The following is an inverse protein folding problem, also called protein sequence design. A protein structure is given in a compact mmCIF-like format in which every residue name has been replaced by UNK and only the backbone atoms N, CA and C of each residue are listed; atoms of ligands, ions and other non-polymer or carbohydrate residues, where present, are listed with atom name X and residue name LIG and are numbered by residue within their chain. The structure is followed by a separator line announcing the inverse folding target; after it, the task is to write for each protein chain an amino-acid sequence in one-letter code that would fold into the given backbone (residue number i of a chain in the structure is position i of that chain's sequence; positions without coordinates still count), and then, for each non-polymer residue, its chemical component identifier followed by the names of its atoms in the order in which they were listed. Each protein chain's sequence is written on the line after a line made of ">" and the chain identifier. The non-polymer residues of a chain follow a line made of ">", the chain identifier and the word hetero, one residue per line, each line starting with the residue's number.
data_IF_562376350976
#
_entry.id   IF_562376350976
#
_cell.length_a   1.000
_cell.length_b   1.000
_cell.length_c   1.000
_cell.angle_alpha   90.00
_cell.angle_beta   90.00
_cell.angle_gamma   90.00
#
_symmetry.space_group_name_H-M   'P 1'
#
loop_
_entity.id
_entity.type
_entity.pdbx_description
1 polymer ?
#
# COMPACT_ATOMS: atom_id res chain seq x y z
N UNK A 1 -13.70 -0.04 -0.11
CA UNK A 1 -13.04 1.26 -0.05
C UNK A 1 -11.57 0.12 0.95
N UNK A 2 -10.86 0.64 0.31
CA UNK A 2 -9.22 0.42 0.50
C UNK A 2 -8.91 0.85 2.28
N UNK A 3 -8.56 0.17 2.77
CA UNK A 3 -8.36 1.22 4.52
C UNK A 3 -6.53 1.08 4.48
N UNK A 4 -6.32 2.70 4.27
CA UNK A 4 -4.76 2.79 4.36
C UNK A 4 -3.95 3.32 5.94
N UNK A 5 -3.42 2.62 6.31
CA UNK A 5 -2.72 2.81 7.47
C UNK A 5 -1.18 3.22 7.16
N UNK A 6 -1.10 4.30 8.10
CA UNK A 6 0.29 5.13 7.05
C UNK A 6 0.39 6.72 8.21
N UNK A 7 1.54 7.38 7.44
CA UNK A 7 1.88 8.06 8.49
C UNK A 7 2.57 9.25 7.07
N UNK A 8 2.93 10.64 7.10
CA UNK A 8 3.23 11.70 6.30
C UNK A 8 4.45 11.65 6.45
N UNK A 9 5.19 10.63 5.60
CA UNK A 9 6.91 10.32 5.25
C UNK A 9 6.95 9.93 4.06
N UNK A 10 8.48 10.11 3.73
CA UNK A 10 8.70 9.27 1.90
C UNK A 10 8.12 8.00 1.63
N UNK A 11 8.24 7.05 2.57
CA UNK A 11 7.58 6.20 2.34
C UNK A 11 6.07 5.92 2.69
N UNK A 12 5.42 6.75 3.15
CA UNK A 12 4.26 6.56 3.64
C UNK A 12 2.92 7.43 2.89
N UNK A 13 3.64 8.01 1.98
CA UNK A 13 2.99 9.08 1.00
C UNK A 13 2.71 8.10 -0.59
N UNK A 14 3.44 6.93 -0.37
CA UNK A 14 3.29 6.55 -1.78
C UNK A 14 1.94 5.60 -1.77
N UNK A 15 1.51 5.25 -1.07
CA UNK A 15 0.64 4.44 -1.28
C UNK A 15 -0.54 5.24 -1.33
N UNK A 16 -1.23 6.23 -0.85
CA UNK A 16 -2.15 7.06 -0.80
C UNK A 16 -2.35 7.87 -2.19
N UNK A 17 -0.74 8.39 -2.99
CA UNK A 17 -0.40 8.90 -4.42
C UNK A 17 -0.73 7.82 -5.08
N UNK A 18 -0.57 6.44 -5.10
CA UNK A 18 -1.52 5.67 -6.40
C UNK A 18 -2.27 5.37 -6.50
N UNK A 19 -3.04 5.56 -5.51
CA UNK A 19 -4.60 5.47 -5.13
C UNK A 19 -5.41 6.47 -5.87
N UNK A 20 -4.50 8.10 -5.67
CA UNK A 20 -5.02 9.23 -5.92
C UNK A 20 -5.06 9.09 -7.87
N UNK A 21 -3.85 8.69 -7.99
CA UNK A 21 -3.30 8.13 -9.46
C UNK A 21 -4.35 7.00 -10.50
N UNK A 22 -5.12 6.42 -9.93
CA UNK A 22 -6.03 5.47 -9.83
C UNK A 22 -7.23 5.66 -10.18
N UNK A 23 -7.74 6.75 -9.03
CA UNK A 23 -9.21 6.85 -8.77
C UNK A 23 -9.56 5.90 -7.85
N UNK A 24 -9.11 5.56 -7.28
CA UNK A 24 -9.55 4.11 -6.64
C UNK A 24 -10.01 4.17 -5.29
N UNK A 25 -11.19 4.79 -4.31
CA UNK A 25 -11.61 5.11 -2.92
C UNK A 25 -10.55 4.47 -2.07
N UNK A 26 -10.57 5.21 -0.97
CA UNK A 26 -9.68 4.40 0.18
C UNK A 26 -9.81 5.80 1.44
N UNK A 27 -9.38 5.18 2.37
CA UNK A 27 -9.68 6.05 3.79
C UNK A 27 -7.98 5.64 4.61
N UNK A 28 -7.79 6.60 4.64
CA UNK A 28 -6.25 6.55 5.54
C UNK A 28 -6.83 6.69 6.67
N UNK A 29 -5.80 5.61 7.67
CA UNK A 29 -5.55 5.54 9.09
C UNK A 29 -4.68 6.19 9.46
N UNK A 30 -4.31 7.08 10.38
CA UNK A 30 -3.17 8.02 10.32
C UNK A 30 -2.44 7.04 11.79
N UNK A 31 -1.36 7.06 11.33
CA UNK A 31 -0.43 6.21 12.74
C UNK A 31 1.08 7.32 13.33
N UNK A 32 0.98 7.25 14.21
CA UNK A 32 1.08 8.49 15.13
C UNK A 32 2.45 7.81 15.15
N UNK A 33 3.53 8.01 14.80
CA UNK A 33 4.82 7.56 14.85
C UNK A 33 5.78 7.87 15.83
N UNK A 34 5.79 8.56 16.09
CA UNK A 34 6.06 9.74 17.50
C UNK A 34 5.67 9.12 19.02
N UNK A 35 4.64 8.30 18.65
CA UNK A 35 3.97 7.79 19.79
C UNK A 35 3.89 6.16 20.00
N UNK A 36 4.35 5.67 18.39
CA UNK A 36 4.99 4.39 18.35
C UNK A 36 3.60 3.48 18.33
N UNK A 37 2.59 4.24 17.82
CA UNK A 37 1.90 3.66 17.28
C UNK A 37 1.44 2.23 16.41
N UNK A 38 2.80 2.04 15.80
CA UNK A 38 2.79 1.01 14.99
C UNK A 38 3.42 -0.09 15.58
N UNK A 39 3.64 0.18 16.60
CA UNK A 39 4.32 -1.11 17.62
C UNK A 39 3.29 -1.81 18.10
N UNK A 40 2.36 -1.40 18.15
CA UNK A 40 0.86 -1.51 18.72
C UNK A 40 0.80 -2.65 18.24
N UNK A 41 -0.29 -3.57 19.41
CA UNK A 41 -0.76 -5.01 18.99
C UNK A 41 -1.82 -4.88 17.36
N UNK A 42 -2.46 -4.34 17.58
CA UNK A 42 -3.70 -3.83 16.37
C UNK A 42 -2.85 -3.41 15.00
N UNK A 43 -1.24 -2.83 14.83
CA UNK A 43 -1.28 -2.77 14.00
C UNK A 43 -0.41 -3.98 13.50
N UNK A 44 0.64 -4.02 14.52
CA UNK A 44 1.40 -5.72 14.31
C UNK A 44 0.74 -6.40 13.86
N UNK A 45 -0.91 -6.74 14.56
CA UNK A 45 -1.44 -7.61 13.00
C UNK A 45 -1.42 -7.75 11.76
N UNK A 46 -1.14 -6.37 11.23
CA UNK A 46 -1.38 -6.16 9.99
C UNK A 46 0.09 -6.37 9.07
N UNK A 47 1.40 -5.72 10.03
CA UNK A 47 2.81 -6.08 9.36
C UNK A 47 3.43 -6.27 10.82
N UNK A 48 3.74 -7.44 11.15
CA UNK A 48 5.00 -7.46 12.37
C UNK A 48 6.06 -7.08 12.56
N UNK A 49 6.43 -6.28 11.53
CA UNK A 49 7.87 -5.66 11.50
C UNK A 49 7.40 -4.12 12.03
N UNK A 50 5.84 -3.80 12.53
CA UNK A 50 5.64 -2.71 12.55
C UNK A 50 6.34 -1.28 12.17
N UNK A 51 5.96 -1.50 10.70
CA UNK A 51 5.98 -0.10 10.03
C UNK A 51 4.99 -0.02 8.65
N UNK A 52 5.10 1.53 8.62
CA UNK A 52 3.81 1.66 7.82
C UNK A 52 4.68 1.92 6.03
N UNK A 53 3.50 2.27 5.38
CA UNK A 53 2.53 1.54 5.11
C UNK A 53 2.16 0.19 5.49
N UNK A 54 0.78 0.66 5.24
CA UNK A 54 -0.25 -0.83 4.88
C UNK A 54 -1.62 -1.02 4.58
N UNK A 55 -2.13 -1.72 4.28
CA UNK A 55 -3.17 -1.66 3.47
C UNK A 55 -3.89 -2.82 4.12
N UNK A 56 -5.60 -2.75 3.97
CA UNK A 56 -6.40 -3.96 4.32
C UNK A 56 -7.76 -3.17 2.62
N UNK A 57 -7.56 -4.08 2.63
CA UNK A 57 -8.56 -4.11 0.97
C UNK A 57 -9.31 -5.55 1.46
N UNK A 58 -10.66 -4.87 1.57
CA UNK A 58 -12.22 -5.88 2.38
C UNK A 58 -12.16 -6.84 0.81
N UNK A 59 -12.24 -5.82 -0.55
CA UNK A 59 -12.47 -6.69 -1.47
C UNK A 59 -11.37 -7.47 -2.86
N UNK A 60 -10.40 -8.27 -1.74
CA UNK A 60 -9.38 -8.92 -2.19
C UNK A 60 -9.88 -10.28 -3.17
N UNK A 61 -8.41 -10.98 -3.39
CA UNK A 61 -8.96 -12.44 -4.37
C UNK A 61 -9.71 -12.87 -3.84
N UNK A 62 -10.34 -13.29 -4.79
CA UNK A 62 -11.72 -14.09 -4.28
C UNK A 62 -12.95 -13.41 -3.41
N UNK A 63 -12.63 -12.40 -3.20
CA UNK A 63 -13.76 -11.55 -2.75
C UNK A 63 -13.70 -11.33 -1.17
N UNK A 64 -12.21 -12.19 -0.65
CA UNK A 64 -12.04 -12.36 0.42
C UNK A 64 -11.04 -10.77 1.34
N UNK A 65 -11.16 -10.35 2.31
CA UNK A 65 -10.05 -9.01 2.40
C UNK A 65 -8.69 -9.43 2.98
N UNK A 66 -8.16 -8.87 2.39
CA UNK A 66 -6.38 -8.93 2.58
C UNK A 66 -5.58 -7.65 2.61
N UNK A 67 -4.76 -8.13 3.43
CA UNK A 67 -3.82 -7.60 4.43
C UNK A 67 -2.68 -7.22 3.75
N UNK A 68 -2.24 -6.13 3.06
CA UNK A 68 -0.31 -6.08 2.47
C UNK A 68 0.12 -5.20 3.47
N UNK A 69 1.22 -5.74 3.30
CA UNK A 69 2.78 -4.77 4.30
C UNK A 69 3.18 -4.86 2.88
N UNK A 70 4.45 -3.51 3.45
CA UNK A 70 5.87 -3.33 2.66
C UNK A 70 5.04 -2.47 1.24
N UNK A 71 5.58 -0.87 0.81
CA UNK A 71 5.06 0.08 0.48
C UNK A 71 5.55 -0.75 -1.56
N UNK A 72 6.58 -1.37 -1.55
CA UNK A 72 6.57 -2.31 -3.10
C UNK A 72 5.49 -2.93 -3.20
N UNK A 73 4.93 -4.21 -2.18
CA UNK A 73 4.13 -5.07 -2.70
C UNK A 73 2.87 -4.38 -2.43
N UNK A 74 2.57 -3.56 -2.21
CA UNK A 74 1.11 -2.96 -1.94
C UNK A 74 1.01 -2.14 -3.29
N UNK A 75 2.27 -1.74 -3.55
CA UNK A 75 2.25 -0.74 -4.99
C UNK A 75 1.37 -2.06 -6.02
N UNK A 76 2.45 -3.22 -5.96
CA UNK A 76 2.46 -4.19 -6.81
C UNK A 76 0.94 -4.74 -6.83
N UNK A 77 0.38 -4.90 -5.30
CA UNK A 77 -0.97 -5.53 -5.33
C UNK A 77 -1.95 -4.25 -6.05
N UNK A 78 -1.77 -3.15 -6.31
CA UNK A 78 -2.50 -2.31 -6.60
C UNK A 78 -2.30 -1.96 -8.12
N UNK A 79 -1.22 -1.99 -8.44
CA UNK A 79 -1.39 -2.31 -10.13
C UNK A 79 -1.59 -3.69 -11.19
N UNK A 80 -1.34 -4.55 -9.70
CA UNK A 80 -2.22 -5.92 -10.48
C UNK A 80 -4.12 -6.05 -10.35
N UNK A 81 -4.61 -5.21 -9.48
CA UNK A 81 -6.08 -4.95 -9.14
C UNK A 81 -6.31 -4.33 -10.02
N UNK A 82 -5.75 -2.76 -10.23
CA UNK A 82 -6.86 -2.22 -10.99
C UNK A 82 -5.40 -1.28 -12.28
N UNK A 83 -6.36 -1.35 -13.46
CA UNK A 83 -4.85 -0.57 -14.40
C UNK A 83 -4.84 0.79 -14.34
N UNK A 84 -3.79 0.92 -14.86
CA UNK A 84 -3.07 2.81 -15.00
C UNK A 84 -1.73 2.84 -14.16
N UNK A 85 -0.88 1.93 -13.55
CA UNK A 85 -0.40 1.97 -12.80
C UNK A 85 1.22 1.38 -13.66
N UNK A 86 0.68 0.44 -14.17
CA UNK A 86 2.00 -0.73 -14.54
C UNK A 86 1.89 -1.13 -16.34
N UNK A 87 3.01 -0.51 -16.89
CA UNK A 87 2.73 -0.63 -18.43
C UNK A 87 2.48 -2.18 -18.97
N UNK A 88 1.44 -2.25 -19.98
CA UNK A 88 1.95 -3.67 -20.54
C UNK A 88 2.71 -3.95 -21.53
N UNK A 89 3.84 -3.01 -21.25
CA UNK A 89 4.78 -3.78 -22.71
C UNK A 89 6.01 -4.36 -21.42
N UNK A 90 6.71 -5.34 -21.46
CA UNK A 90 7.12 -6.31 -20.49
C UNK A 90 8.68 -5.38 -20.14
N UNK A 91 9.26 -4.48 -20.94
CA UNK A 91 10.52 -4.43 -20.69
C UNK A 91 10.30 -3.38 -19.93
N UNK A 92 9.18 -2.05 -20.50
CA UNK A 92 8.41 -0.91 -19.73
C UNK A 92 8.22 -1.30 -17.76
N UNK A 93 7.67 -2.64 -18.04
CA UNK A 93 7.53 -2.86 -16.72
C UNK A 93 8.52 -3.68 -16.12
N UNK A 94 9.17 -4.04 -16.00
CA UNK A 94 10.64 -3.78 -15.50
C UNK A 94 11.38 -2.83 -15.16
N UNK A 95 11.39 -2.13 -15.86
CA UNK A 95 11.97 -0.22 -15.36
C UNK A 95 10.88 0.10 -14.86
N UNK A 96 9.98 0.06 -14.75
CA UNK A 96 8.59 0.25 -13.71
C UNK A 96 8.75 0.13 -12.57
N UNK A 97 8.71 -1.25 -12.03
CA UNK A 97 9.53 -1.95 -11.14
C UNK A 97 10.86 -1.74 -10.54
N UNK A 98 11.70 -1.37 -10.89
CA UNK A 98 12.87 -0.51 -10.44
C UNK A 98 12.76 0.73 -10.11
N UNK A 99 11.92 1.71 -10.20
CA UNK A 99 11.64 3.16 -9.83
C UNK A 99 10.69 2.69 -8.39
N UNK A 100 9.91 1.52 -8.30
CA UNK A 100 9.05 0.83 -7.30
C UNK A 100 10.55 0.58 -6.35
N UNK A 101 10.83 -0.17 -6.51
CA UNK A 101 12.07 -0.48 -5.34
C UNK A 101 12.98 0.65 -5.25
N UNK A 102 13.54 1.68 -6.23
CA UNK A 102 14.62 2.22 -5.72
C UNK A 102 13.87 3.68 -4.50
#
# INVERSE_FOLDING_TARGET
>A
MIDVYTANTPNGVKVPIALEELGAPYRVHRINLGANEQKRPDFLRLNPNGRIPAIVDPDGPGGVPLSVFESGAILWYLAEKFPGLMPGDPIERIHALEYTFF
#
